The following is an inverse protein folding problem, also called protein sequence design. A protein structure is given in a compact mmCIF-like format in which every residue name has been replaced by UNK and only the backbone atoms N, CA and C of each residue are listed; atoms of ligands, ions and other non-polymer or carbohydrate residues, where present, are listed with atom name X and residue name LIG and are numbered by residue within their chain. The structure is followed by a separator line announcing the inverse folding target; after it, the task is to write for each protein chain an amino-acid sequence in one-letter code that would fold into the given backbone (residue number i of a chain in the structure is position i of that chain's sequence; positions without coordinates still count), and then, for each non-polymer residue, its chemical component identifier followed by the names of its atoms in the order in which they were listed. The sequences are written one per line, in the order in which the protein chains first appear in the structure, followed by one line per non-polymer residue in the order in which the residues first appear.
data_IF_685888727086
#
_entry.id   IF_685888727086
#
_cell.length_a   1.000
_cell.length_b   1.000
_cell.length_c   1.000
_cell.angle_alpha   90.00
_cell.angle_beta   90.00
_cell.angle_gamma   90.00
#
_symmetry.space_group_name_H-M   'P 1'
#
loop_
_entity.id
_entity.type
_entity.pdbx_description
1 polymer ?
#
# COMPACT_ATOMS: atom_id res chain seq x y z
N UNK A 1 44.74 -29.96 33.38
CA UNK A 1 44.68 -30.99 34.61
C UNK A 1 45.70 -31.56 34.65
N UNK A 2 46.16 -32.16 36.27
CA UNK A 2 46.94 -32.72 36.10
C UNK A 2 46.16 -33.48 38.02
N UNK A 3 45.74 -34.55 37.76
CA UNK A 3 45.35 -35.45 38.90
C UNK A 3 46.64 -35.76 39.94
N UNK A 4 46.45 -36.06 41.43
CA UNK A 4 47.67 -36.46 41.85
C UNK A 4 47.26 -37.94 41.79
N UNK A 5 48.58 -38.78 42.02
CA UNK A 5 48.69 -40.39 41.42
C UNK A 5 48.95 -40.84 42.82
N UNK A 6 47.96 -41.59 43.08
CA UNK A 6 48.03 -42.60 44.42
C UNK A 6 48.69 -44.32 43.88
N UNK A 7 49.19 -44.68 43.87
CA UNK A 7 50.17 -46.16 43.87
C UNK A 7 49.90 -46.58 42.13
N UNK A 8 48.92 -46.49 41.53
CA UNK A 8 48.76 -47.05 40.24
C UNK A 8 47.31 -46.63 39.95
N UNK A 9 46.98 -45.06 40.42
CA UNK A 9 46.49 -44.11 39.29
C UNK A 9 46.11 -42.96 39.59
N UNK A 10 45.22 -42.31 38.92
CA UNK A 10 44.56 -40.95 39.40
C UNK A 10 43.47 -41.44 40.90
N UNK A 11 44.27 -40.05 42.36
CA UNK A 11 43.22 -40.09 43.48
C UNK A 11 41.72 -40.20 43.21
N UNK A 12 41.09 -41.00 43.75
CA UNK A 12 39.84 -41.03 43.10
C UNK A 12 38.95 -39.73 44.02
N UNK A 13 39.19 -39.31 44.80
CA UNK A 13 38.32 -38.01 45.42
C UNK A 13 38.34 -36.76 44.06
N UNK A 14 39.52 -36.31 43.84
CA UNK A 14 40.11 -35.59 42.53
C UNK A 14 38.98 -35.59 41.33
N UNK A 15 39.39 -36.87 40.98
CA UNK A 15 38.54 -37.40 39.75
C UNK A 15 37.10 -37.09 39.73
N UNK A 16 36.29 -37.99 41.02
CA UNK A 16 35.27 -37.57 41.54
C UNK A 16 34.56 -36.37 41.32
N UNK A 17 35.18 -35.34 41.64
CA UNK A 17 35.13 -33.94 42.37
C UNK A 17 35.23 -33.18 41.00
N UNK A 18 36.27 -33.66 40.31
CA UNK A 18 36.03 -33.11 38.44
C UNK A 18 34.97 -33.51 38.18
N UNK A 19 34.70 -34.94 38.02
CA UNK A 19 33.57 -35.73 37.20
C UNK A 19 31.99 -35.05 37.64
N UNK A 20 32.24 -34.52 38.94
CA UNK A 20 31.00 -34.32 39.55
C UNK A 20 30.68 -32.32 38.86
N UNK A 21 31.64 -31.80 39.19
CA UNK A 21 31.83 -30.47 38.67
C UNK A 21 31.47 -30.04 37.26
N UNK A 22 31.91 -31.06 36.11
CA UNK A 22 32.01 -31.18 34.92
C UNK A 22 30.51 -31.80 34.25
N UNK A 23 29.80 -33.00 35.15
CA UNK A 23 28.53 -32.98 34.94
C UNK A 23 27.31 -31.65 35.16
N UNK A 24 27.65 -31.20 36.66
CA UNK A 24 26.88 -29.79 37.08
C UNK A 24 27.35 -28.95 36.08
N UNK A 25 28.37 -29.06 34.96
CA UNK A 25 28.47 -27.45 34.43
C UNK A 25 27.43 -27.90 33.15
N UNK A 26 27.68 -29.37 32.65
CA UNK A 26 26.60 -29.25 31.31
C UNK A 26 25.06 -29.49 31.88
N UNK A 27 24.92 -29.92 32.98
CA UNK A 27 23.49 -29.90 33.40
C UNK A 27 22.93 -28.46 33.38
N UNK A 28 23.88 -27.46 34.11
CA UNK A 28 23.53 -26.12 34.17
C UNK A 28 23.57 -25.46 32.21
N UNK A 29 24.68 -25.67 31.67
CA UNK A 29 24.37 -25.23 30.28
C UNK A 29 23.18 -25.75 29.30
N UNK A 30 23.00 -27.81 29.92
CA UNK A 30 21.89 -27.99 29.09
C UNK A 30 20.24 -27.03 30.06
N UNK A 31 19.87 -27.06 31.04
CA UNK A 31 19.08 -26.45 31.48
C UNK A 31 19.17 -24.72 30.97
N UNK A 32 19.99 -24.20 30.64
CA UNK A 32 19.94 -22.84 30.12
C UNK A 32 19.61 -23.04 28.80
N UNK A 33 20.42 -24.28 27.91
CA UNK A 33 20.31 -24.10 25.93
C UNK A 33 18.14 -24.71 26.04
N UNK A 34 17.99 -25.18 27.27
CA UNK A 34 16.44 -25.56 27.33
C UNK A 34 15.39 -24.74 27.51
N UNK A 35 15.82 -23.61 28.51
CA UNK A 35 15.35 -22.46 28.73
C UNK A 35 15.06 -21.31 27.70
N UNK A 36 16.29 -21.18 26.91
CA UNK A 36 16.41 -20.31 25.62
C UNK A 36 15.69 -20.65 24.22
N UNK A 37 15.50 -22.05 24.58
CA UNK A 37 14.63 -22.78 23.38
C UNK A 37 13.27 -22.92 23.33
N UNK A 38 12.89 -22.95 24.89
CA UNK A 38 11.13 -22.25 25.10
C UNK A 38 10.69 -21.15 25.17
N UNK A 39 11.79 -20.22 25.77
CA UNK A 39 11.40 -18.36 24.93
C UNK A 39 11.31 -18.53 23.72
N UNK A 40 12.75 -18.70 23.08
CA UNK A 40 12.27 -18.36 21.62
C UNK A 40 11.08 -19.24 20.69
N UNK A 41 10.55 -20.56 20.99
CA UNK A 41 9.43 -21.07 20.47
C UNK A 41 8.17 -20.14 21.25
N UNK A 42 8.32 -19.31 22.38
CA UNK A 42 7.08 -18.57 22.83
C UNK A 42 6.79 -17.19 21.87
N UNK A 43 8.23 -16.78 21.71
CA UNK A 43 8.66 -15.72 21.01
C UNK A 43 7.97 -15.70 19.40
N UNK A 44 8.52 -17.13 18.95
CA UNK A 44 8.00 -17.56 17.66
C UNK A 44 6.73 -17.58 17.33
N UNK A 45 6.15 -18.42 18.51
CA UNK A 45 4.03 -18.77 18.27
C UNK A 45 3.66 -16.86 18.45
N UNK A 46 4.53 -15.96 19.61
CA UNK A 46 3.75 -14.21 19.36
C UNK A 46 3.81 -14.01 18.08
N UNK A 47 5.06 -13.90 17.66
CA UNK A 47 5.61 -12.97 16.50
C UNK A 47 4.37 -13.73 15.01
N UNK A 48 4.31 -14.93 15.16
CA UNK A 48 3.61 -15.57 13.93
C UNK A 48 1.99 -15.21 14.21
N UNK A 49 1.68 -15.14 15.64
CA UNK A 49 0.17 -14.70 16.10
C UNK A 49 0.06 -13.15 15.02
N UNK A 50 0.79 -12.20 15.62
CA UNK A 50 1.44 -10.91 15.45
C UNK A 50 1.02 -10.83 13.48
N UNK A 51 1.54 -11.67 12.94
CA UNK A 51 1.63 -11.83 11.41
C UNK A 51 0.58 -12.08 10.98
N UNK A 52 -0.25 -13.01 11.13
CA UNK A 52 -1.53 -13.63 11.11
C UNK A 52 -2.55 -12.26 11.15
N UNK A 53 -2.57 -11.75 12.63
CA UNK A 53 -3.02 -10.55 12.60
C UNK A 53 -2.93 -9.59 11.08
N UNK A 54 -2.06 -8.72 11.56
CA UNK A 54 -1.81 -8.08 10.19
C UNK A 54 -2.08 -8.27 8.90
N UNK A 55 -1.23 -9.68 8.40
CA UNK A 55 -2.28 -10.14 7.49
C UNK A 55 -3.42 -10.03 7.36
N UNK A 56 -4.62 -10.51 8.37
CA UNK A 56 -6.15 -10.48 8.27
C UNK A 56 -6.46 -8.73 8.15
N UNK A 57 -5.58 -8.00 9.06
CA UNK A 57 -5.93 -6.19 8.69
C UNK A 57 -5.62 -6.14 7.29
N UNK A 58 -4.77 -6.25 6.59
CA UNK A 58 -4.46 -5.58 5.37
C UNK A 58 -5.34 -6.11 4.60
N UNK A 59 -5.82 -7.77 4.51
CA UNK A 59 -6.77 -7.86 3.78
C UNK A 59 -7.99 -7.40 3.98
N UNK A 60 -8.63 -6.96 5.35
CA UNK A 60 -9.91 -6.21 5.38
C UNK A 60 -9.89 -4.44 5.08
N UNK A 61 -8.40 -3.76 4.63
CA UNK A 61 -8.09 -2.60 4.63
C UNK A 61 -8.40 -2.95 2.85
N UNK A 62 -7.93 -3.76 2.01
CA UNK A 62 -7.76 -3.62 0.81
C UNK A 62 -9.21 -4.28 0.38
N UNK A 63 -9.72 -4.87 1.27
CA UNK A 63 -11.35 -5.00 0.86
C UNK A 63 -11.99 -4.12 0.98
N UNK A 64 -11.93 -2.99 2.02
CA UNK A 64 -12.27 -1.81 2.14
C UNK A 64 -12.10 -0.73 0.92
N UNK A 65 -11.00 -0.87 0.45
CA UNK A 65 -10.29 0.05 -0.49
C UNK A 65 -11.22 -0.22 -2.02
N UNK A 66 -11.55 -1.44 -2.20
CA UNK A 66 -12.14 -2.28 -3.31
C UNK A 66 -13.79 -1.73 -3.00
N UNK A 67 -14.09 -1.82 -1.96
CA UNK A 67 -15.80 -2.15 -1.70
C UNK A 67 -16.00 0.31 -1.84
N UNK A 68 -14.67 1.04 -1.60
CA UNK A 68 -15.10 1.98 -1.31
C UNK A 68 -14.99 2.70 -3.29
N UNK A 69 -13.75 2.26 -3.81
CA UNK A 69 -13.62 2.68 -5.21
C UNK A 69 -14.78 2.38 -6.04
N UNK A 70 -15.47 0.81 -6.14
CA UNK A 70 -17.11 0.57 -6.62
C UNK A 70 -18.13 1.57 -6.24
N UNK A 71 -18.07 1.75 -4.82
CA UNK A 71 -19.21 2.89 -4.43
C UNK A 71 -18.77 4.10 -4.85
N UNK A 72 -17.41 4.58 -5.51
CA UNK A 72 -17.54 6.03 -5.86
C UNK A 72 -18.27 5.42 -7.39
N UNK A 73 -17.45 4.86 -8.24
CA UNK A 73 -18.10 4.59 -9.55
C UNK A 73 -19.31 4.21 -9.59
N UNK A 74 -19.92 3.74 -8.27
CA UNK A 74 -21.78 4.25 -8.56
C UNK A 74 -22.37 5.06 -8.41
N UNK A 75 -21.57 6.27 -7.27
CA UNK A 75 -21.70 7.16 -7.29
C UNK A 75 -21.84 8.50 -8.49
N UNK A 76 -21.17 8.21 -9.00
CA UNK A 76 -20.12 8.54 -10.24
C UNK A 76 -21.38 8.60 -11.56
N UNK A 77 -21.28 7.16 -11.61
CA UNK A 77 -23.06 6.69 -12.43
C UNK A 77 -24.74 7.19 -12.49
N UNK A 78 -24.81 7.30 -11.16
CA UNK A 78 -25.97 7.35 -11.04
C UNK A 78 -25.91 9.27 -10.53
N UNK A 79 -24.58 9.93 -10.48
CA UNK A 79 -24.73 11.23 -10.49
C UNK A 79 -25.32 11.24 -11.88
N UNK A 80 -24.43 10.80 -13.42
CA UNK A 80 -24.57 11.15 -14.75
C UNK A 80 -25.67 11.12 -15.23
N UNK A 81 -26.23 9.52 -14.48
CA UNK A 81 -27.69 9.32 -15.17
C UNK A 81 -28.35 10.28 -14.67
N UNK A 82 -29.00 10.80 -13.20
CA UNK A 82 -29.87 11.84 -12.41
C UNK A 82 -29.16 13.29 -13.72
N UNK A 83 -28.20 13.47 -13.77
CA UNK A 83 -28.01 14.75 -14.62
C UNK A 83 -28.63 14.71 -15.54
N UNK A 84 -28.42 13.55 -16.46
CA UNK A 84 -29.19 13.40 -17.83
C UNK A 84 -30.55 13.42 -17.52
N UNK A 85 -31.02 12.92 -17.13
CA UNK A 85 -32.52 13.09 -16.64
C UNK A 85 -33.22 14.36 -16.54
N UNK A 86 -32.50 14.66 -15.57
CA UNK A 86 -32.89 16.03 -15.23
C UNK A 86 -32.58 17.61 -16.23
N UNK A 87 -31.42 17.02 -17.26
CA UNK A 87 -31.31 18.09 -18.75
C UNK A 87 -32.32 17.48 -19.84
N UNK A 88 -32.93 16.20 -19.89
CA UNK A 88 -33.84 16.09 -20.55
C UNK A 88 -35.56 16.28 -20.14
N UNK A 89 -35.95 16.55 -19.11
CA UNK A 89 -36.88 17.53 -18.59
C UNK A 89 -36.56 18.71 -18.62
N UNK A 90 -35.38 19.51 -18.77
CA UNK A 90 -35.18 20.67 -18.75
C UNK A 90 -35.45 21.30 -20.24
N UNK A 91 -34.87 20.50 -20.94
CA UNK A 91 -35.53 20.62 -22.35
C UNK A 91 -36.72 20.37 -23.04
N UNK A 92 -37.39 19.32 -22.41
CA UNK A 92 -38.71 19.11 -22.99
C UNK A 92 -39.79 20.21 -22.23
N UNK A 93 -39.03 21.43 -21.18
CA UNK A 93 -40.05 22.15 -20.55
C UNK A 93 -39.57 23.16 -21.70
N UNK A 94 -38.18 23.53 -22.03
CA UNK A 94 -37.79 24.57 -22.53
C UNK A 94 -38.85 24.60 -23.98
N UNK A 95 -38.72 23.53 -24.64
CA UNK A 95 -39.47 23.36 -25.62
C UNK A 95 -41.02 23.81 -25.66
N UNK A 96 -41.41 23.54 -24.00
CA UNK A 96 -43.28 23.72 -24.39
C UNK A 96 -42.94 25.08 -23.93
N UNK A 97 -42.17 25.64 -23.26
CA UNK A 97 -42.53 27.58 -23.10
C UNK A 97 -42.04 28.11 -24.01
N UNK A 98 -41.08 27.61 -24.98
CA UNK A 98 -40.75 28.47 -26.61
C UNK A 98 -41.47 28.25 -27.26
N UNK A 99 -42.66 27.57 -27.33
CA UNK A 99 -43.87 27.15 -27.78
C UNK A 99 -44.81 27.88 -27.18
N UNK A 100 -45.30 28.24 -26.17
CA UNK A 100 -46.02 29.29 -25.59
C UNK A 100 -45.68 30.40 -25.95
N UNK A 101 -44.16 30.95 -25.72
CA UNK A 101 -43.76 32.22 -25.64
C UNK A 101 -44.32 32.81 -27.50
N UNK A 102 -43.79 31.70 -28.33
CA UNK A 102 -44.22 32.13 -29.80
C UNK A 102 -45.19 32.32 -30.36
N UNK A 103 -46.33 31.89 -29.37
CA UNK A 103 -47.63 31.72 -29.63
C UNK A 103 -48.17 33.39 -28.76
N UNK A 104 -47.67 33.82 -27.86
CA UNK A 104 -47.97 35.13 -27.40
C UNK A 104 -47.15 36.22 -28.19
N UNK A 105 -45.75 35.75 -28.63
CA UNK A 105 -45.30 36.88 -29.64
C UNK A 105 -46.06 36.92 -30.80
N UNK A 106 -46.43 36.25 -31.45
CA UNK A 106 -47.36 36.11 -32.56
C UNK A 106 -48.93 37.05 -31.60
N UNK A 107 -49.39 37.08 -30.92
CA UNK A 107 -50.44 37.48 -30.78
C UNK A 107 -50.29 39.16 -30.23
N UNK A 108 -49.25 39.18 -30.05
CA UNK A 108 -48.77 40.62 -29.18
C UNK A 108 -47.23 40.95 -29.72
N UNK A 109 -47.08 41.42 -31.17
CA UNK A 109 -46.18 42.02 -31.71
C UNK A 109 -45.12 42.58 -31.19
N UNK A 110 -45.76 43.94 -30.83
CA UNK A 110 -45.22 45.24 -30.43
C UNK A 110 -45.14 45.36 -28.74
N UNK A 111 -45.32 44.22 -28.05
CA UNK A 111 -44.91 43.76 -26.83
C UNK A 111 -43.37 44.29 -26.15
N UNK A 112 -42.56 45.43 -25.69
CA UNK A 112 -41.19 45.11 -25.81
C UNK A 112 -41.14 44.28 -24.56
N UNK A 113 -42.12 43.95 -23.46
CA UNK A 113 -41.89 42.68 -22.16
C UNK A 113 -41.84 41.65 -22.85
N UNK A 114 -42.33 41.49 -23.91
CA UNK A 114 -42.31 39.71 -24.84
C UNK A 114 -40.82 39.98 -25.46
N UNK A 115 -40.78 40.91 -26.19
CA UNK A 115 -38.99 41.36 -27.15
C UNK A 115 -38.01 40.88 -25.96
N UNK A 116 -38.28 40.90 -24.38
CA UNK A 116 -37.02 41.08 -23.77
C UNK A 116 -37.05 39.92 -22.89
N UNK A 117 -38.17 39.01 -22.94
CA UNK A 117 -38.00 37.67 -22.92
C UNK A 117 -37.38 36.55 -23.93
N UNK A 118 -37.38 37.22 -25.03
CA UNK A 118 -36.54 36.60 -26.48
C UNK A 118 -35.67 36.04 -25.97
N UNK A 119 -34.41 37.31 -25.67
CA UNK A 119 -32.85 37.31 -25.48
C UNK A 119 -32.54 36.31 -24.34
N UNK A 120 -33.89 36.12 -23.42
CA UNK A 120 -33.34 35.01 -22.00
C UNK A 120 -34.23 33.99 -22.88
N UNK A 121 -34.86 33.71 -23.52
CA UNK A 121 -35.23 32.05 -24.32
C UNK A 121 -33.88 31.92 -25.11
N UNK A 122 -33.07 32.72 -25.97
CA UNK A 122 -32.03 32.59 -26.65
C UNK A 122 -30.79 32.35 -25.82
N UNK A 123 -30.48 33.00 -24.67
CA UNK A 123 -29.54 32.61 -23.43
C UNK A 123 -29.98 30.89 -23.38
N UNK A 124 -31.36 30.58 -22.69
CA UNK A 124 -31.66 29.38 -22.57
C UNK A 124 -31.36 28.06 -23.56
N UNK A 125 -31.42 28.12 -24.95
CA UNK A 125 -31.31 27.39 -25.68
C UNK A 125 -29.91 27.35 -25.94
N UNK A 126 -29.09 28.00 -25.61
CA UNK A 126 -27.78 28.15 -26.07
C UNK A 126 -27.14 27.01 -24.93
N UNK A 127 -27.64 27.62 -23.20
CA UNK A 127 -27.22 26.53 -22.75
C UNK A 127 -27.62 25.19 -22.97
N UNK A 128 -28.72 25.33 -23.10
CA UNK A 128 -29.32 23.53 -23.56
C UNK A 128 -28.63 22.93 -24.08
N UNK A 129 -28.25 23.34 -25.89
CA UNK A 129 -27.76 22.50 -26.46
C UNK A 129 -25.85 22.27 -26.41
N UNK A 130 -25.67 22.60 -25.33
CA UNK A 130 -24.32 22.58 -25.20
C UNK A 130 -23.46 23.57 -25.41
N UNK A 131 -24.27 24.91 -26.14
CA UNK A 131 -23.98 25.99 -26.55
C UNK A 131 -22.61 27.09 -25.49
N UNK A 132 -23.25 26.79 -23.85
CA UNK A 132 -22.72 27.83 -23.01
C UNK A 132 -21.49 26.99 -22.86
N UNK A 133 -20.53 28.24 -22.59
CA UNK A 133 -18.77 28.20 -22.72
C UNK A 133 -18.61 27.84 -21.57
N UNK A 134 -19.04 28.05 -20.39
CA UNK A 134 -18.75 26.93 -19.14
C UNK A 134 -19.23 25.35 -19.77
N UNK A 135 -20.21 24.97 -20.04
CA UNK A 135 -20.24 23.57 -20.32
C UNK A 135 -19.04 22.78 -21.31
N UNK A 136 -18.58 23.61 -22.40
CA UNK A 136 -17.62 23.51 -22.75
C UNK A 136 -15.89 23.41 -22.11
N UNK A 137 -15.91 24.65 -21.24
CA UNK A 137 -15.02 25.11 -20.03
C UNK A 137 -14.72 23.17 -19.30
N UNK A 138 -16.21 23.32 -18.56
CA UNK A 138 -16.32 22.01 -17.59
C UNK A 138 -15.81 20.75 -18.33
N UNK A 139 -16.03 20.38 -19.47
CA UNK A 139 -16.14 19.58 -20.49
C UNK A 139 -14.22 19.64 -20.99
N UNK A 140 -13.89 20.53 -21.39
CA UNK A 140 -12.63 20.38 -21.05
C UNK A 140 -11.34 20.75 -19.81
N UNK A 141 -11.85 20.90 -19.20
CA UNK A 141 -11.25 20.69 -17.79
C UNK A 141 -11.08 19.57 -16.95
N UNK A 142 -12.37 18.62 -17.47
CA UNK A 142 -12.62 17.02 -16.78
C UNK A 142 -11.96 16.58 -18.22
N UNK A 143 -11.60 16.95 -19.61
CA UNK A 143 -10.67 15.95 -20.45
C UNK A 143 -9.51 15.89 -19.68
N UNK A 144 -8.76 17.40 -19.62
CA UNK A 144 -7.39 17.76 -18.80
C UNK A 144 -7.25 16.96 -18.09
N UNK A 145 -8.17 16.82 -16.81
CA UNK A 145 -7.94 16.09 -15.57
C UNK A 145 -7.66 14.87 -15.61
N UNK A 146 -8.53 14.29 -16.71
CA UNK A 146 -8.61 12.49 -17.31
C UNK A 146 -7.01 12.38 -17.67
N UNK A 147 -7.44 13.15 -18.60
CA UNK A 147 -5.29 12.86 -18.97
C UNK A 147 -4.47 12.97 -18.23
N UNK A 148 -4.56 14.24 -17.13
CA UNK A 148 -3.49 14.04 -16.02
C UNK A 148 -3.85 12.88 -15.39
N UNK A 149 -4.90 12.50 -14.95
CA UNK A 149 -5.02 11.02 -14.14
C UNK A 149 -4.19 9.71 -15.41
N UNK A 150 -4.74 9.37 -16.27
CA UNK A 150 -4.34 8.76 -17.15
C UNK A 150 -2.50 8.79 -16.59
N UNK A 151 -2.00 9.84 -17.64
CA UNK A 151 -0.84 10.06 -17.27
C UNK A 151 -0.08 9.65 -16.17
N UNK A 152 -0.56 9.92 -14.69
CA UNK A 152 -0.04 9.53 -13.67
C UNK A 152 -0.62 8.54 -13.40
N UNK A 153 -1.17 7.54 -14.26
CA UNK A 153 -1.65 5.91 -13.70
C UNK A 153 -0.36 5.12 -14.71
N UNK A 154 -0.01 5.70 -15.79
CA UNK A 154 0.93 5.47 -16.59
C UNK A 154 1.95 5.67 -15.68
N UNK A 155 2.51 7.02 -15.65
CA UNK A 155 3.81 6.95 -14.64
C UNK A 155 3.65 6.09 -13.60
N UNK A 156 2.31 5.61 -12.77
CA UNK A 156 2.54 4.64 -11.66
C UNK A 156 2.24 2.91 -12.07
N UNK A 157 2.06 3.04 -13.56
CA UNK A 157 2.09 1.61 -14.21
C UNK A 157 3.35 1.48 -13.79
N UNK A 158 3.73 -0.12 -12.73
CA UNK A 158 4.17 -1.06 -12.45
C UNK A 158 5.73 -1.62 -13.80
N UNK A 159 6.86 -0.29 -13.87
CA UNK A 159 7.71 -0.98 -14.36
C UNK A 159 8.26 -1.82 -13.58
N UNK A 160 8.48 -3.09 -14.20
CA UNK A 160 9.35 -4.43 -13.42
C UNK A 160 10.72 -3.35 -12.30
N UNK A 161 10.25 -2.89 -11.81
CA UNK A 161 10.99 -2.47 -10.74
C UNK A 161 11.25 -3.50 -9.63
N UNK A 162 12.18 -4.53 -9.41
CA UNK A 162 12.81 -4.45 -8.05
C UNK A 162 12.24 -3.90 -7.07
N UNK A 163 11.24 -4.01 -6.06
CA UNK A 163 10.77 -3.45 -4.68
C UNK A 163 12.33 -3.09 -4.18
N UNK A 164 12.85 -1.86 -4.26
CA UNK A 164 13.79 -1.31 -3.61
C UNK A 164 13.33 -1.02 -1.89
N UNK A 165 13.49 -2.16 -1.31
CA UNK A 165 12.94 -1.97 -0.07
C UNK A 165 13.81 -1.02 0.52
N UNK A 166 13.04 -0.33 1.97
CA UNK A 166 14.32 0.76 2.61
C UNK A 166 15.48 0.61 3.31
N UNK A 167 15.66 -0.80 2.98
CA UNK A 167 16.97 -1.32 3.16
C UNK A 167 18.10 -1.24 2.23
N UNK A 168 17.84 -0.54 1.17
CA UNK A 168 19.13 -0.45 0.78
C UNK A 168 19.75 0.95 0.35
N UNK A 169 19.15 1.94 1.21
CA UNK A 169 19.97 3.23 1.44
C UNK A 169 20.76 3.62 2.97
N UNK A 170 20.30 2.01 3.59
CA UNK A 170 21.07 2.39 4.96
C UNK A 170 22.46 1.95 5.15
N UNK A 171 23.09 2.53 4.13
CA UNK A 171 24.85 2.60 4.72
C UNK A 171 25.02 2.87 5.95
N UNK A 172 24.94 2.07 6.69
CA UNK A 172 25.19 2.19 8.23
C UNK A 172 26.33 2.94 8.74
N UNK A 173 27.05 3.97 9.62
CA UNK A 173 27.96 4.68 9.98
C UNK A 173 29.12 3.61 10.42
N UNK A 174 28.50 2.07 10.50
CA UNK A 174 29.88 1.19 10.45
C UNK A 174 30.10 0.60 9.77
N UNK A 175 29.64 1.06 8.62
CA UNK A 175 30.52 0.28 7.28
C UNK A 175 29.55 -0.87 6.66
N UNK A 176 28.30 -0.69 7.44
CA UNK A 176 28.19 -2.49 7.14
C UNK A 176 26.78 -2.06 5.88
N UNK A 177 27.01 -2.79 4.41
CA UNK A 177 26.19 -2.45 3.65
C UNK A 177 25.22 -3.95 3.87
N UNK A 178 23.63 -3.71 4.02
CA UNK A 178 22.68 -5.03 4.14
C UNK A 178 22.41 -5.51 2.84
N UNK A 179 22.87 -4.73 1.48
CA UNK A 179 22.71 -5.29 -0.16
C UNK A 179 24.25 -6.32 -0.27
N UNK A 180 24.83 -5.95 0.33
CA UNK A 180 26.32 -6.62 0.35
C UNK A 180 25.87 -7.98 1.00
N UNK A 181 25.34 -8.15 2.25
CA UNK A 181 24.96 -9.18 2.95
C UNK A 181 24.39 -10.27 2.35
N UNK A 182 23.13 -9.55 1.41
CA UNK A 182 22.41 -10.28 1.32
C UNK A 182 22.45 -11.01 -0.30
N UNK A 183 23.26 -10.47 -1.06
CA UNK A 183 24.28 -10.78 -2.36
C UNK A 183 25.53 -10.86 -2.19
N UNK A 184 26.10 -11.56 -1.51
CA UNK A 184 27.71 -11.64 -0.91
C UNK A 184 28.69 -11.94 -2.30
N UNK A 185 29.94 -11.05 -3.20
CA UNK A 185 30.47 -11.21 -4.03
C UNK A 185 31.53 -12.18 -3.75
N UNK A 186 31.77 -12.55 -2.41
CA UNK A 186 32.99 -13.09 -2.00
C UNK A 186 32.59 -14.78 -1.72
N UNK A 187 33.42 -15.56 -1.86
CA UNK A 187 33.47 -16.84 -1.86
C UNK A 187 32.64 -17.24 -0.44
N UNK A 188 31.92 -17.97 -0.32
CA UNK A 188 31.44 -18.84 1.14
C UNK A 188 32.54 -19.15 1.80
N UNK A 189 33.11 -19.23 1.17
CA UNK A 189 34.35 -20.21 2.33
C UNK A 189 35.08 -19.42 3.09
N UNK A 190 34.98 -18.18 2.50
CA UNK A 190 35.92 -17.19 2.83
C UNK A 190 35.69 -16.25 3.72
N UNK A 191 34.26 -16.39 3.62
CA UNK A 191 33.30 -15.67 4.75
C UNK A 191 32.93 -16.18 5.97
N UNK A 192 32.93 -17.61 5.96
CA UNK A 192 32.72 -18.10 6.98
C UNK A 192 34.17 -18.26 7.55
N UNK A 193 35.65 -18.16 7.20
CA UNK A 193 36.98 -18.39 7.98
C UNK A 193 36.71 -16.84 8.12
N UNK A 194 36.71 -15.97 7.76
CA UNK A 194 36.25 -14.22 8.20
C UNK A 194 35.71 -14.99 9.67
N UNK A 195 34.50 -14.84 9.97
CA UNK A 195 33.74 -15.11 11.03
C UNK A 195 33.87 -16.12 11.96
N UNK A 196 35.26 -16.84 11.26
CA UNK A 196 35.72 -17.64 12.72
C UNK A 196 35.41 -18.84 12.73
N UNK A 197 34.04 -19.50 11.87
CA UNK A 197 33.56 -20.32 11.34
C UNK A 197 34.44 -22.07 11.01
N UNK A 198 35.47 -21.57 10.49
CA UNK A 198 36.14 -22.46 9.38
C UNK A 198 37.55 -22.27 10.51
N UNK A 199 38.05 -22.78 11.44
CA UNK A 199 39.27 -23.05 12.09
C UNK A 199 40.26 -23.06 11.11
N UNK A 200 41.54 -22.50 10.69
CA UNK A 200 42.34 -22.82 9.93
C UNK A 200 42.99 -23.89 10.13
N UNK A 201 43.05 -25.39 9.64
CA UNK A 201 43.54 -26.23 9.88
C UNK A 201 45.21 -25.50 8.72
N UNK A 202 46.12 -24.81 9.24
CA UNK A 202 47.62 -24.73 9.16
C UNK A 202 48.35 -24.18 10.71
#
# INVERSE_FOLDING_TARGET
MKFDIEKKGYKKSEVDEYVFALKNEYESKLAEQKNRIFQLKSELTEREKQLAAFKAKTDLISSAILNAVQKADEIEKLAETRYREEMKQLKSFHEKWQSHYNKMLEKYPDDEGLKAIGKFNAAMDDILSGGSAAMKEIEKQFDGERERVESAKAEAAPQPQQSKTLAEDAVSASGFSFEEAWNPKDDLSEIMKDLGLLGGDE
#
